data_IF_237995980184
#
_entry.id   IF_237995980184
#
_cell.length_a   1.000
_cell.length_b   1.000
_cell.length_c   1.000
_cell.angle_alpha   90.00
_cell.angle_beta   90.00
_cell.angle_gamma   90.00
#
_symmetry.space_group_name_H-M   'P 1'
#
loop_
_entity.id
_entity.type
_entity.pdbx_description
1 polymer ?
#
# COMPACT_ATOMS: atom_id res chain seq x y z
N UNK A 1 20.77 -53.64 -2.82
CA UNK A 1 19.41 -53.63 -2.13
C UNK A 1 19.49 -51.67 -1.64
N UNK A 2 19.93 -50.26 -2.42
CA UNK A 2 20.80 -49.22 -2.10
C UNK A 2 19.43 -48.52 -1.09
N UNK A 3 18.51 -49.00 -0.19
CA UNK A 3 17.49 -48.25 0.58
C UNK A 3 18.71 -47.47 1.72
N UNK A 4 19.56 -47.89 2.10
CA UNK A 4 19.78 -46.98 3.36
C UNK A 4 20.85 -45.72 3.11
N UNK A 5 20.70 -45.56 2.09
CA UNK A 5 21.39 -43.97 1.66
C UNK A 5 21.07 -42.62 1.60
N UNK A 6 19.17 -43.22 1.35
CA UNK A 6 18.23 -42.16 1.83
C UNK A 6 18.02 -41.56 3.14
N UNK A 7 18.81 -42.22 4.02
CA UNK A 7 18.39 -42.32 5.24
C UNK A 7 19.68 -41.10 5.89
N UNK A 8 20.88 -41.46 4.98
CA UNK A 8 21.69 -40.34 5.37
C UNK A 8 22.02 -38.72 4.73
N UNK A 9 20.29 -39.03 3.80
CA UNK A 9 20.95 -37.49 3.17
C UNK A 9 20.60 -36.49 4.34
N UNK A 10 21.68 -35.21 3.90
CA UNK A 10 21.70 -34.29 4.81
C UNK A 10 19.95 -33.81 4.68
N UNK A 11 19.61 -33.51 6.18
CA UNK A 11 18.38 -32.93 5.85
C UNK A 11 18.66 -31.27 5.48
N UNK A 12 18.94 -30.93 4.59
CA UNK A 12 18.88 -29.35 3.84
C UNK A 12 18.41 -28.31 5.18
N UNK A 13 19.33 -27.91 5.65
CA UNK A 13 18.82 -27.16 6.93
C UNK A 13 17.97 -25.86 6.74
N UNK A 14 17.52 -25.84 5.51
CA UNK A 14 17.07 -24.70 4.67
C UNK A 14 15.39 -25.23 4.36
N UNK A 15 14.91 -26.54 4.12
CA UNK A 15 13.91 -27.54 3.80
C UNK A 15 13.23 -28.45 5.10
N UNK A 16 13.25 -27.38 5.95
CA UNK A 16 12.62 -28.58 6.79
C UNK A 16 10.82 -28.32 6.80
N UNK A 17 9.74 -29.47 6.77
CA UNK A 17 8.68 -28.86 5.93
C UNK A 17 7.74 -28.29 6.61
N UNK A 18 7.71 -27.19 6.11
CA UNK A 18 6.95 -25.73 6.75
C UNK A 18 7.48 -24.41 5.73
N UNK A 19 6.56 -23.84 4.97
CA UNK A 19 6.71 -22.84 3.59
C UNK A 19 7.12 -21.39 4.62
N UNK A 20 8.22 -21.64 5.48
CA UNK A 20 8.37 -20.30 6.37
C UNK A 20 9.75 -19.95 6.89
N UNK A 21 10.82 -20.40 5.84
CA UNK A 21 12.11 -20.13 6.01
C UNK A 21 12.27 -18.90 6.58
N UNK A 22 11.35 -17.66 6.84
CA UNK A 22 11.81 -16.15 7.12
C UNK A 22 11.11 -16.23 8.78
N UNK A 23 10.30 -16.61 8.88
CA UNK A 23 9.38 -16.62 10.25
C UNK A 23 9.99 -17.31 11.69
N UNK A 24 9.74 -17.31 12.54
CA UNK A 24 10.19 -18.11 13.93
C UNK A 24 11.75 -18.47 14.42
N UNK A 25 11.91 -19.09 15.47
CA UNK A 25 12.51 -18.93 16.72
C UNK A 25 14.18 -19.42 15.85
N UNK A 26 14.10 -20.10 14.57
CA UNK A 26 15.15 -20.88 13.56
C UNK A 26 15.58 -20.15 12.53
N UNK A 27 15.80 -18.94 12.44
CA UNK A 27 15.94 -17.95 10.78
C UNK A 27 17.30 -18.00 10.84
N UNK A 28 17.97 -17.61 9.90
CA UNK A 28 19.20 -17.49 9.04
C UNK A 28 18.88 -16.78 7.77
N UNK A 29 19.48 -15.42 7.87
CA UNK A 29 19.53 -14.17 7.00
C UNK A 29 20.42 -14.54 6.70
N UNK A 30 21.26 -14.73 5.54
CA UNK A 30 22.50 -14.81 4.63
C UNK A 30 22.46 -13.53 4.00
N UNK A 31 23.36 -12.51 4.30
CA UNK A 31 23.96 -11.27 3.32
C UNK A 31 24.80 -11.57 2.30
N UNK A 32 24.38 -11.82 1.29
CA UNK A 32 25.36 -11.71 0.19
C UNK A 32 26.40 -10.29 -0.07
N UNK A 33 27.39 -10.67 -1.04
CA UNK A 33 28.11 -9.78 -1.12
C UNK A 33 27.67 -8.53 -2.06
N UNK A 34 26.66 -9.28 -2.91
CA UNK A 34 25.77 -7.77 -3.83
C UNK A 34 24.79 -7.12 -3.20
N UNK A 35 24.25 -7.34 -1.58
CA UNK A 35 23.47 -7.08 -0.75
C UNK A 35 24.04 -5.67 0.30
N UNK A 36 25.42 -5.85 -0.05
CA UNK A 36 26.36 -5.39 0.57
C UNK A 36 26.54 -4.20 -0.37
N UNK A 37 27.47 -4.62 -1.40
CA UNK A 37 27.21 -3.15 -2.42
C UNK A 37 26.07 -2.61 -2.85
N UNK A 38 25.14 -3.24 -2.95
CA UNK A 38 23.59 -2.36 -3.29
C UNK A 38 23.40 -1.55 -1.35
N UNK A 39 23.77 -1.36 -0.53
CA UNK A 39 23.65 -1.24 0.58
C UNK A 39 24.44 0.11 0.34
N UNK A 40 25.92 0.00 0.22
CA UNK A 40 26.63 1.29 0.02
C UNK A 40 26.35 2.33 -0.51
N UNK A 41 25.75 1.66 -1.97
CA UNK A 41 25.83 2.41 -3.17
C UNK A 41 24.67 3.46 -2.91
N UNK A 42 23.65 2.76 -2.01
CA UNK A 42 22.18 3.95 -1.27
C UNK A 42 22.91 4.52 -0.55
N UNK A 43 23.71 4.22 0.33
CA UNK A 43 24.47 5.29 1.43
C UNK A 43 24.91 6.58 0.58
N UNK A 44 25.85 6.28 -0.21
CA UNK A 44 26.51 7.32 -0.78
C UNK A 44 25.38 8.19 -1.70
N UNK A 45 24.72 7.89 -2.45
CA UNK A 45 23.14 8.66 -2.53
C UNK A 45 22.66 9.39 -1.82
N UNK A 46 22.53 8.39 -0.81
CA UNK A 46 21.49 9.33 0.31
C UNK A 46 22.42 9.94 1.02
N UNK A 47 24.05 10.34 0.92
CA UNK A 47 24.94 11.55 1.31
C UNK A 47 25.07 12.68 0.64
N UNK A 48 24.77 11.81 -0.72
CA UNK A 48 25.03 12.83 -1.87
C UNK A 48 23.67 13.98 -1.74
N UNK A 49 22.52 12.99 -1.56
CA UNK A 49 21.04 13.81 -1.47
C UNK A 49 20.88 14.38 -0.57
N UNK A 50 21.79 14.16 0.89
CA UNK A 50 21.84 14.94 2.03
C UNK A 50 22.49 16.70 2.11
N UNK A 51 23.59 16.56 1.14
CA UNK A 51 24.51 17.72 0.58
C UNK A 51 23.78 18.54 -0.28
N UNK A 52 22.76 18.05 -0.99
CA UNK A 52 21.71 19.46 -1.52
C UNK A 52 20.60 19.52 -0.67
N UNK A 53 20.58 18.54 0.18
CA UNK A 53 19.32 19.29 0.91
C UNK A 53 19.59 19.87 2.70
N UNK A 54 20.72 19.99 2.16
CA UNK A 54 21.29 21.04 3.45
C UNK A 54 21.70 22.54 3.06
N UNK A 55 21.24 22.84 1.75
CA UNK A 55 20.93 24.33 1.61
C UNK A 55 19.76 24.82 1.21
N UNK A 56 18.89 24.97 1.73
CA UNK A 56 17.70 25.71 1.39
C UNK A 56 18.02 26.80 0.36
N UNK A 57 17.33 26.94 -0.89
CA UNK A 57 17.46 28.34 -1.10
C UNK A 57 16.69 29.55 -0.05
N UNK A 58 15.68 28.94 0.40
CA UNK A 58 14.35 30.22 0.62
C UNK A 58 14.66 29.51 3.03
N UNK A 59 14.91 30.44 3.50
CA UNK A 59 14.57 30.39 4.93
C UNK A 59 13.11 30.01 4.94
N UNK A 60 12.90 29.62 6.37
CA UNK A 60 11.33 29.03 6.66
C UNK A 60 10.30 30.28 6.80
N UNK A 61 10.78 31.52 7.18
CA UNK A 61 9.98 32.44 7.18
C UNK A 61 9.96 33.10 5.64
N UNK A 62 10.58 33.39 4.70
CA UNK A 62 10.62 33.79 3.21
C UNK A 62 9.67 32.54 2.36
N UNK A 63 9.47 31.64 3.09
CA UNK A 63 8.45 30.24 2.62
C UNK A 63 7.22 30.66 2.95
N UNK A 64 6.81 31.29 3.58
CA UNK A 64 5.43 31.10 4.48
C UNK A 64 5.29 31.94 3.43
N UNK A 65 3.25 31.49 2.92
CA UNK A 65 2.52 32.20 2.12
C UNK A 65 2.97 32.04 0.74
N UNK A 66 4.18 31.72 0.40
CA UNK A 66 4.43 32.02 -1.13
C UNK A 66 3.91 31.68 -2.36
N UNK A 67 3.42 29.98 -1.80
CA UNK A 67 2.63 29.52 -2.55
C UNK A 67 0.90 29.76 -2.56
N UNK A 68 0.59 31.14 -1.69
CA UNK A 68 -1.17 30.64 -1.94
C UNK A 68 -1.57 31.77 -3.32
N UNK A 69 -0.73 32.10 -3.78
CA UNK A 69 -1.24 32.68 -4.99
C UNK A 69 -1.80 31.51 -6.29
N UNK A 70 -0.95 30.45 -5.88
CA UNK A 70 -1.11 29.33 -6.86
C UNK A 70 -2.89 28.62 -6.60
N UNK A 71 -2.93 28.66 -5.62
CA UNK A 71 -4.63 28.09 -5.40
C UNK A 71 -3.94 26.98 -4.98
N UNK A 72 -3.52 26.11 -5.06
CA UNK A 72 -3.08 24.58 -5.12
C UNK A 72 -4.03 24.00 -4.17
N UNK A 73 -3.56 24.68 -3.02
CA UNK A 73 -4.27 24.23 -1.72
C UNK A 73 -5.85 24.05 -1.73
N UNK A 74 -6.76 25.07 -2.60
CA UNK A 74 -7.95 25.09 -2.50
C UNK A 74 -8.60 24.06 -3.97
N UNK A 75 -7.56 23.66 -4.58
CA UNK A 75 -7.84 22.62 -5.65
C UNK A 75 -8.13 21.26 -5.05
N UNK A 76 -6.37 21.25 -4.42
CA UNK A 76 -6.49 19.96 -3.80
C UNK A 76 -7.79 19.91 -2.64
N UNK A 77 -8.16 20.69 -1.84
CA UNK A 77 -9.81 20.92 -0.93
C UNK A 77 -10.89 20.13 -1.69
N UNK A 78 -10.86 21.07 -2.78
CA UNK A 78 -12.13 21.07 -3.38
C UNK A 78 -12.41 19.82 -4.35
N UNK A 79 -11.21 19.17 -4.85
CA UNK A 79 -10.73 17.60 -5.44
C UNK A 79 -10.94 16.63 -4.06
N UNK A 80 -10.44 16.76 -2.64
CA UNK A 80 -10.37 15.48 -1.79
C UNK A 80 -12.35 15.74 -0.94
N UNK A 81 -12.63 16.63 -1.47
CA UNK A 81 -14.25 16.96 -1.23
C UNK A 81 -14.94 16.41 -1.99
N UNK A 82 -14.65 16.46 -3.61
CA UNK A 82 -15.42 15.80 -4.57
C UNK A 82 -15.38 14.32 -4.23
N UNK A 83 -14.19 13.62 -4.08
CA UNK A 83 -14.06 12.82 -3.92
C UNK A 83 -14.73 11.90 -2.63
N UNK A 84 -14.81 12.90 -1.26
CA UNK A 84 -15.86 11.83 -0.53
C UNK A 84 -16.95 12.20 -0.89
N UNK A 85 -17.72 13.75 -1.99
CA UNK A 85 -18.87 13.35 -1.83
C UNK A 85 -19.16 12.17 -2.73
N UNK A 86 -18.34 11.80 -4.03
CA UNK A 86 -18.37 10.88 -4.89
C UNK A 86 -18.38 9.41 -4.19
N UNK A 87 -17.81 8.59 -3.24
CA UNK A 87 -17.74 8.05 -2.75
C UNK A 87 -19.37 7.33 -1.83
N UNK A 88 -19.66 8.74 -0.92
CA UNK A 88 -21.15 9.19 -0.42
C UNK A 88 -22.01 8.66 -1.41
N UNK A 89 -22.09 8.98 -2.42
CA UNK A 89 -23.29 9.21 -3.62
C UNK A 89 -23.31 7.70 -4.19
N UNK A 90 -21.92 7.02 -3.96
CA UNK A 90 -22.20 5.12 -3.93
C UNK A 90 -22.05 4.47 -3.03
N UNK A 91 -23.32 5.59 -1.95
CA UNK A 91 -24.59 4.53 -1.10
C UNK A 91 -25.26 3.94 -2.64
N UNK A 92 -26.33 2.60 -1.85
CA UNK A 92 -27.06 2.53 -2.53
C UNK A 92 -28.51 3.42 -2.71
N UNK A 93 -28.84 3.57 -3.41
CA UNK A 93 -30.12 4.25 -3.99
C UNK A 93 -31.33 4.27 -2.80
N UNK A 94 -32.29 4.92 -2.25
CA UNK A 94 -33.48 5.26 -1.25
C UNK A 94 -34.17 3.97 -2.21
N UNK A 95 -34.55 2.78 -1.84
CA UNK A 95 -35.28 2.06 -2.48
C UNK A 95 -36.86 2.63 -1.17
N UNK A 96 -37.75 2.38 -1.90
CA UNK A 96 -39.00 3.54 -1.30
C UNK A 96 -40.06 2.21 -1.00
N UNK A 97 -40.93 2.20 -0.06
CA UNK A 97 -41.84 1.40 0.13
C UNK A 97 -42.90 0.83 -1.38
N UNK A 98 -43.15 1.97 -1.87
CA UNK A 98 -44.49 1.84 -2.86
C UNK A 98 -43.40 1.07 -4.12
N UNK A 99 -42.23 1.12 -4.39
CA UNK A 99 -41.27 0.11 -5.29
C UNK A 99 -41.33 -1.10 -4.85
N UNK A 100 -41.78 -1.53 -3.80
CA UNK A 100 -41.23 -2.80 -3.51
C UNK A 100 -42.79 -3.80 -3.21
N UNK A 101 -43.86 -2.79 -3.45
CA UNK A 101 -45.38 -3.07 -3.50
C UNK A 101 -45.90 -3.03 -4.51
N UNK A 102 -45.09 -2.43 -5.49
CA UNK A 102 -45.46 -2.15 -6.80
C UNK A 102 -45.73 -3.67 -7.54
N UNK A 103 -45.40 -4.75 -7.44
CA UNK A 103 -45.66 -6.64 -7.86
C UNK A 103 -46.87 -6.67 -7.30
N UNK A 104 -47.27 -6.18 -6.37
CA UNK A 104 -48.67 -6.56 -5.66
C UNK A 104 -50.06 -6.11 -6.39
N UNK A 105 -49.91 -4.96 -7.26
CA UNK A 105 -50.79 -4.27 -8.33
C UNK A 105 -51.11 -4.93 -9.60
N UNK A 106 -50.02 -6.15 -9.63
CA UNK A 106 -49.95 -7.00 -11.27
C UNK A 106 -51.66 -7.50 -10.84
N UNK A 107 -52.15 -8.20 -10.04
CA UNK A 107 -53.19 -8.62 -9.81
C UNK A 107 -54.16 -8.01 -9.38
N UNK A 108 -54.26 -6.78 -9.06
CA UNK A 108 -55.23 -5.79 -9.43
C UNK A 108 -56.51 -5.89 -10.67
N UNK A 109 -57.00 -7.00 -10.66
CA UNK A 109 -58.24 -6.98 -11.74
C UNK A 109 -59.27 -6.86 -10.83
N UNK A 110 -60.49 -5.79 -11.35
CA UNK A 110 -61.52 -5.14 -10.62
C UNK A 110 -62.30 -6.27 -12.09
N UNK A 111 -63.44 -6.37 -11.73
CA UNK A 111 -64.02 -7.27 -12.70
C UNK A 111 -64.48 -7.24 -14.12
#
# INVERSE_FOLDING_TARGET
>A
MRLTLSLFKPKKPHLGPGRYVKQGKRRVNVVARWDVHHARKNLEIEEENMLYLRHPYLTLQQSFGHAAAYGKHKEFVAQKYLERIMKEKKKRDDVHLEERFACLRIRDKWD
#
